data_IF_381737249868
#
_entry.id   IF_381737249868
#
_cell.length_a   1.000
_cell.length_b   1.000
_cell.length_c   1.000
_cell.angle_alpha   90.00
_cell.angle_beta   90.00
_cell.angle_gamma   90.00
#
_symmetry.space_group_name_H-M   'P 1'
#
loop_
_entity.id
_entity.type
_entity.pdbx_description
1 polymer ?
#
# COMPACT_ATOMS: atom_id res chain seq x y z
N UNK A 1 -43.67 25.45 -54.53
CA UNK A 1 -43.39 24.89 -52.94
C UNK A 1 -43.92 23.29 -52.81
N UNK A 2 -42.61 22.70 -52.37
CA UNK A 2 -42.74 21.66 -50.99
C UNK A 2 -42.86 20.45 -51.72
N UNK A 3 -42.14 19.17 -51.70
CA UNK A 3 -41.82 18.47 -50.44
C UNK A 3 -42.58 17.46 -50.51
N UNK A 4 -42.50 16.33 -50.17
CA UNK A 4 -41.79 15.08 -49.48
C UNK A 4 -41.86 14.13 -50.39
N UNK A 5 -41.04 13.58 -50.54
CA UNK A 5 -39.75 12.70 -50.02
C UNK A 5 -40.01 10.94 -50.27
N UNK A 6 -39.02 10.80 -50.97
CA UNK A 6 -39.13 9.04 -51.41
C UNK A 6 -38.44 8.34 -49.72
N UNK A 7 -39.08 7.46 -49.69
CA UNK A 7 -38.75 6.34 -48.49
C UNK A 7 -38.28 5.14 -48.97
N UNK A 8 -36.79 5.51 -49.71
CA UNK A 8 -36.07 4.21 -49.66
C UNK A 8 -34.20 4.25 -49.15
N UNK A 9 -34.38 4.36 -48.07
CA UNK A 9 -33.13 4.38 -46.80
C UNK A 9 -32.83 3.62 -45.82
N UNK A 10 -33.80 2.63 -45.31
CA UNK A 10 -33.71 1.77 -44.20
C UNK A 10 -33.16 0.34 -45.08
N UNK A 11 -33.35 -0.15 -45.53
CA UNK A 11 -33.41 -1.27 -45.67
C UNK A 11 -32.00 -2.07 -46.58
N UNK A 12 -31.17 -1.28 -47.08
CA UNK A 12 -29.99 -0.81 -47.17
C UNK A 12 -28.75 -0.97 -45.82
N UNK A 13 -29.53 -0.20 -45.00
CA UNK A 13 -28.67 -0.29 -44.16
C UNK A 13 -28.71 -1.19 -42.88
N UNK A 14 -29.14 -1.42 -43.12
CA UNK A 14 -29.28 -3.08 -41.90
C UNK A 14 -28.59 -4.10 -42.83
N UNK A 15 -28.67 -4.78 -44.46
CA UNK A 15 -28.25 -5.10 -44.59
C UNK A 15 -26.68 -4.91 -45.33
N UNK A 16 -26.28 -3.46 -45.04
CA UNK A 16 -24.54 -3.44 -45.10
C UNK A 16 -24.34 -3.54 -43.15
N UNK A 17 -25.11 -3.51 -42.51
CA UNK A 17 -24.83 -3.72 -41.03
C UNK A 17 -24.25 -5.24 -40.46
N UNK A 18 -25.32 -6.03 -41.14
CA UNK A 18 -25.50 -7.51 -41.18
C UNK A 18 -24.48 -7.77 -41.73
N UNK A 19 -23.94 -7.40 -42.97
CA UNK A 19 -22.41 -7.71 -43.70
C UNK A 19 -21.22 -7.33 -43.22
N UNK A 20 -21.62 -6.54 -42.31
CA UNK A 20 -20.24 -6.08 -41.63
C UNK A 20 -20.38 -6.64 -39.98
N UNK A 21 -20.75 -7.37 -40.03
CA UNK A 21 -20.61 -7.95 -38.47
C UNK A 21 -20.12 -9.46 -38.66
N UNK A 22 -20.03 -10.01 -40.17
CA UNK A 22 -19.34 -11.24 -40.44
C UNK A 22 -18.31 -11.36 -40.95
N UNK A 23 -17.49 -9.95 -40.71
CA UNK A 23 -16.25 -9.46 -41.17
C UNK A 23 -15.02 -9.12 -39.96
N UNK A 24 -14.93 -10.25 -38.72
CA UNK A 24 -13.71 -10.27 -38.46
C UNK A 24 -13.63 -11.21 -36.88
N UNK A 25 -13.46 -12.23 -37.36
CA UNK A 25 -12.79 -13.59 -36.84
C UNK A 25 -12.12 -14.10 -37.58
N UNK A 26 -11.12 -13.51 -37.74
CA UNK A 26 -10.23 -14.89 -38.76
C UNK A 26 -9.86 -15.68 -37.61
N UNK A 27 -9.53 -16.70 -37.99
CA UNK A 27 -9.44 -17.77 -36.81
C UNK A 27 -7.87 -17.93 -36.77
N UNK A 28 -7.72 -17.49 -35.56
CA UNK A 28 -6.17 -17.37 -34.90
C UNK A 28 -5.41 -18.47 -34.94
N UNK A 29 -5.10 -18.49 -35.83
CA UNK A 29 -3.93 -20.11 -36.17
C UNK A 29 -3.60 -20.45 -34.89
N UNK A 30 -3.74 -21.78 -34.88
CA UNK A 30 -3.32 -22.63 -34.10
C UNK A 30 -1.76 -22.56 -33.61
N UNK A 31 -0.58 -21.86 -34.44
CA UNK A 31 0.51 -20.95 -34.22
C UNK A 31 0.60 -19.68 -33.29
N UNK A 32 -0.45 -18.85 -33.72
CA UNK A 32 -0.43 -17.90 -32.97
C UNK A 32 -0.50 -18.06 -31.94
N UNK A 33 -1.97 -18.78 -31.83
CA UNK A 33 -2.68 -18.65 -30.68
C UNK A 33 -1.50 -19.49 -29.18
N UNK A 34 -0.81 -20.38 -29.85
CA UNK A 34 0.66 -21.28 -28.89
C UNK A 34 1.47 -19.94 -28.66
N UNK A 35 2.01 -19.39 -29.64
CA UNK A 35 2.42 -18.34 -29.26
C UNK A 35 2.37 -16.93 -28.34
N UNK A 36 1.19 -16.81 -28.70
CA UNK A 36 0.17 -15.84 -27.04
C UNK A 36 0.73 -16.33 -26.08
N UNK A 37 0.23 -18.08 -25.84
CA UNK A 37 0.14 -18.46 -24.85
C UNK A 37 1.87 -18.79 -24.05
N UNK A 38 2.88 -19.10 -24.65
CA UNK A 38 4.34 -19.13 -24.83
C UNK A 38 4.40 -17.68 -24.26
N UNK A 39 4.04 -16.68 -24.74
CA UNK A 39 4.53 -15.07 -24.20
C UNK A 39 3.83 -14.77 -23.22
N UNK A 40 2.68 -15.27 -22.93
CA UNK A 40 2.37 -15.29 -21.51
C UNK A 40 2.75 -15.94 -20.61
N UNK A 41 3.00 -17.25 -20.17
CA UNK A 41 3.53 -17.48 -19.63
C UNK A 41 5.01 -17.17 -18.99
N UNK A 42 5.84 -17.04 -20.07
CA UNK A 42 7.47 -16.05 -19.88
C UNK A 42 6.85 -14.70 -19.38
N UNK A 43 5.95 -14.13 -19.70
CA UNK A 43 5.87 -12.77 -18.79
C UNK A 43 5.09 -13.24 -17.59
N UNK A 44 4.29 -14.23 -17.05
CA UNK A 44 4.02 -14.62 -15.89
C UNK A 44 5.50 -14.83 -15.04
N UNK A 45 6.52 -16.20 -15.79
CA UNK A 45 7.46 -15.95 -14.99
C UNK A 45 8.81 -15.10 -14.83
N UNK A 46 8.67 -14.11 -15.26
CA UNK A 46 9.40 -13.13 -15.77
C UNK A 46 9.26 -12.19 -14.41
N UNK A 47 7.58 -11.67 -14.27
CA UNK A 47 6.93 -11.39 -13.04
C UNK A 47 7.31 -12.13 -11.83
N UNK A 48 7.03 -13.06 -11.89
CA UNK A 48 7.64 -13.95 -10.55
C UNK A 48 9.05 -13.86 -10.06
N UNK A 49 9.88 -13.98 -10.94
CA UNK A 49 11.23 -13.81 -11.41
C UNK A 49 11.73 -12.32 -10.62
N UNK A 50 11.39 -11.37 -10.93
CA UNK A 50 11.26 -9.84 -10.64
C UNK A 50 10.99 -9.67 -9.42
N UNK A 51 9.23 -10.11 -8.85
CA UNK A 51 9.00 -9.72 -7.47
C UNK A 51 10.20 -10.57 -6.50
N UNK A 52 10.60 -12.22 -7.10
CA UNK A 52 11.76 -12.70 -6.09
C UNK A 52 13.01 -11.89 -5.95
N UNK A 53 13.84 -11.32 -6.71
CA UNK A 53 14.31 -10.66 -7.18
C UNK A 53 14.52 -9.27 -6.06
N UNK A 54 12.88 -8.78 -6.37
CA UNK A 54 12.85 -7.84 -5.46
C UNK A 54 12.60 -8.27 -3.63
N UNK A 55 12.52 -9.04 -3.61
CA UNK A 55 12.55 -9.92 -2.38
C UNK A 55 13.53 -9.97 -1.67
N UNK A 56 14.41 -10.65 -2.66
CA UNK A 56 16.16 -10.90 -1.89
C UNK A 56 16.69 -9.88 -2.01
N UNK A 57 16.68 -8.45 -2.90
CA UNK A 57 17.59 -7.27 -2.93
C UNK A 57 16.88 -6.18 -1.41
N UNK A 58 15.79 -7.07 -1.10
CA UNK A 58 14.66 -6.12 0.40
C UNK A 58 15.58 -6.71 1.50
N UNK A 59 15.18 -8.02 1.62
CA UNK A 59 16.29 -9.27 2.52
C UNK A 59 17.41 -9.08 3.08
N UNK A 60 18.36 -8.46 1.75
CA UNK A 60 20.06 -9.18 1.77
C UNK A 60 20.13 -7.40 2.47
N UNK A 61 19.66 -6.63 2.26
CA UNK A 61 19.94 -5.26 2.40
C UNK A 61 19.54 -5.08 3.53
N UNK A 62 18.43 -5.56 3.92
CA UNK A 62 17.89 -5.12 5.61
C UNK A 62 18.81 -6.04 6.20
N UNK A 63 19.53 -7.58 6.18
CA UNK A 63 20.42 -8.68 6.59
C UNK A 63 21.65 -8.00 6.70
N UNK A 64 22.67 -7.20 5.95
CA UNK A 64 23.53 -6.74 5.62
C UNK A 64 23.78 -5.63 6.49
N UNK A 65 22.66 -4.97 6.71
CA UNK A 65 22.58 -3.49 8.14
C UNK A 65 22.66 -4.17 8.88
N UNK A 66 21.70 -5.55 9.68
CA UNK A 66 21.89 -5.99 10.77
C UNK A 66 23.04 -7.05 11.44
N UNK A 67 23.74 -7.50 10.26
CA UNK A 67 24.81 -7.73 10.68
C UNK A 67 26.03 -6.81 10.77
N UNK A 68 26.26 -5.86 10.35
CA UNK A 68 26.99 -4.85 10.48
C UNK A 68 26.68 -3.86 11.88
N UNK A 69 25.60 -4.05 12.59
CA UNK A 69 25.15 -3.72 13.72
C UNK A 69 25.44 -4.61 14.45
N UNK A 70 25.31 -5.99 14.56
CA UNK A 70 25.55 -6.93 15.50
C UNK A 70 27.08 -7.31 15.85
N UNK A 71 28.28 -6.78 14.66
CA UNK A 71 29.25 -6.67 14.75
C UNK A 71 29.64 -5.58 15.92
N UNK A 72 29.18 -4.51 15.23
CA UNK A 72 29.75 -3.21 16.77
C UNK A 72 29.28 -3.56 17.91
N UNK A 73 28.09 -4.55 18.14
CA UNK A 73 27.77 -4.76 19.39
C UNK A 73 28.89 -6.08 20.03
N UNK A 74 28.80 -6.91 19.13
CA UNK A 74 29.78 -7.69 19.78
C UNK A 74 30.79 -7.45 20.55
N UNK A 75 31.37 -6.53 20.49
CA UNK A 75 32.75 -5.81 21.00
C UNK A 75 32.85 -4.80 22.04
N UNK A 76 31.42 -4.89 22.88
CA UNK A 76 31.59 -3.94 23.80
C UNK A 76 31.01 -4.40 25.13
N UNK A 77 31.35 -4.41 26.06
CA UNK A 77 31.01 -4.79 27.47
C UNK A 77 29.75 -4.79 27.77
N UNK A 78 29.06 -5.97 27.94
CA UNK A 78 27.42 -5.72 28.53
C UNK A 78 27.40 -5.08 29.81
N UNK A 79 26.50 -3.55 29.01
CA UNK A 79 26.14 -2.64 30.05
C UNK A 79 24.85 -3.81 30.15
N UNK A 80 24.57 -4.40 31.78
CA UNK A 80 23.39 -4.71 32.03
C UNK A 80 22.10 -3.51 32.34
N UNK A 81 22.11 -2.50 32.02
CA UNK A 81 21.04 -1.62 31.74
C UNK A 81 20.96 -1.59 30.18
N UNK A 82 19.97 -2.61 29.62
CA UNK A 82 19.22 -2.82 27.96
C UNK A 82 18.46 -1.81 29.05
N UNK A 83 18.55 -0.81 28.28
CA UNK A 83 17.75 0.32 27.88
C UNK A 83 16.68 -0.16 26.70
N UNK A 84 15.26 -0.69 27.62
CA UNK A 84 13.97 -1.16 26.71
C UNK A 84 13.78 0.48 26.03
N UNK A 85 13.94 1.09 24.84
CA UNK A 85 13.44 1.56 24.08
C UNK A 85 11.95 1.55 24.23
N UNK A 86 11.58 2.95 24.57
CA UNK A 86 10.03 3.25 24.54
C UNK A 86 9.73 4.27 23.70
N UNK A 87 8.49 4.10 23.18
CA UNK A 87 8.12 5.00 21.81
C UNK A 87 7.81 6.44 22.12
N UNK A 88 8.14 7.18 23.49
CA UNK A 88 8.66 8.56 23.99
C UNK A 88 9.99 8.56 23.22
N UNK A 89 10.85 7.81 23.34
CA UNK A 89 11.96 7.97 22.20
C UNK A 89 11.60 8.58 21.19
N UNK A 90 11.07 8.16 20.37
CA UNK A 90 10.54 8.08 19.24
C UNK A 90 9.67 9.76 18.84
N UNK A 91 9.67 10.91 19.99
CA UNK A 91 8.77 11.94 20.52
C UNK A 91 9.00 12.82 19.19
N UNK A 92 10.67 12.63 18.86
CA UNK A 92 10.90 13.99 17.85
C UNK A 92 10.71 13.13 16.70
N UNK A 93 10.69 12.36 15.61
CA UNK A 93 11.09 11.46 14.97
C UNK A 93 9.16 12.06 14.72
N UNK A 94 7.86 11.90 15.45
CA UNK A 94 7.28 11.70 14.96
C UNK A 94 6.64 13.44 15.33
N UNK A 95 7.39 14.54 15.83
CA UNK A 95 7.26 16.03 15.50
C UNK A 95 8.19 16.28 14.37
N UNK A 96 8.84 15.37 14.19
CA UNK A 96 9.47 15.47 12.85
C UNK A 96 8.84 15.47 11.69
N UNK A 97 8.33 14.42 11.80
CA UNK A 97 6.47 13.81 10.30
C UNK A 97 6.09 14.54 10.35
N UNK A 98 5.28 15.05 11.24
CA UNK A 98 4.53 16.17 11.73
C UNK A 98 4.67 17.21 10.65
N UNK A 99 5.52 18.22 10.66
CA UNK A 99 6.27 19.00 9.73
C UNK A 99 6.78 18.59 8.79
N UNK A 100 6.46 17.32 7.75
CA UNK A 100 6.69 17.01 6.61
C UNK A 100 5.80 16.93 5.63
N UNK A 101 6.02 17.55 4.49
CA UNK A 101 5.09 17.57 3.19
C UNK A 101 3.54 16.92 3.37
N UNK A 102 4.41 15.48 3.41
CA UNK A 102 3.56 14.57 3.35
C UNK A 102 2.24 14.55 4.68
N UNK A 103 2.55 14.71 5.52
CA UNK A 103 1.82 14.94 6.31
C UNK A 103 0.96 16.03 6.29
N UNK A 104 1.23 17.05 5.83
CA UNK A 104 0.22 18.40 5.25
C UNK A 104 -0.97 17.44 4.26
N UNK A 105 -0.25 16.97 3.14
CA UNK A 105 -0.76 16.17 2.46
C UNK A 105 -2.07 14.94 3.08
N UNK A 106 -1.65 14.41 4.29
CA UNK A 106 -2.57 13.71 4.84
C UNK A 106 -3.64 14.21 5.59
N UNK A 107 -3.24 15.34 6.49
CA UNK A 107 -4.14 16.50 6.27
C UNK A 107 -5.44 17.34 5.56
N UNK A 108 -4.79 17.73 4.61
CA UNK A 108 -5.58 18.16 3.35
C UNK A 108 -6.85 16.78 2.44
N UNK A 109 -5.79 16.08 2.55
CA UNK A 109 -6.91 14.91 1.93
C UNK A 109 -7.90 14.29 2.55
N UNK A 110 -7.71 14.45 3.98
CA UNK A 110 -8.91 13.92 4.59
C UNK A 110 -9.80 14.68 5.20
N UNK A 111 -9.13 16.29 5.29
CA UNK A 111 -10.27 17.56 5.72
C UNK A 111 -11.31 17.65 4.08
N UNK A 112 -10.67 18.04 3.06
CA UNK A 112 -11.59 17.72 1.52
C UNK A 112 -12.57 16.76 1.83
N UNK A 113 -12.12 15.51 2.72
CA UNK A 113 -12.76 14.16 2.80
C UNK A 113 -12.88 13.57 1.39
N UNK A 114 -11.89 13.90 0.45
CA UNK A 114 -11.00 14.01 -1.06
C UNK A 114 -11.48 11.86 -0.64
N UNK A 115 -11.37 11.23 -1.72
CA UNK A 115 -11.18 9.43 -1.64
C UNK A 115 -10.18 9.84 -2.64
N UNK A 116 -8.74 9.47 -2.19
CA UNK A 116 -7.79 9.31 -3.39
C UNK A 116 -8.11 8.19 -4.15
N UNK A 117 -7.77 8.55 -6.12
CA UNK A 117 -8.07 7.39 -6.69
C UNK A 117 -6.75 6.18 -6.36
N UNK A 118 -7.18 4.73 -6.98
CA UNK A 118 -5.49 3.75 -6.32
C UNK A 118 -4.34 4.10 -6.89
N UNK A 119 -4.35 4.95 -7.94
CA UNK A 119 -3.11 5.60 -8.29
C UNK A 119 -2.40 6.40 -7.52
N UNK A 120 -3.14 7.32 -7.01
CA UNK A 120 -2.90 8.68 -6.18
C UNK A 120 -2.66 7.69 -4.62
N UNK A 121 -3.09 7.04 -4.27
CA UNK A 121 -2.93 5.77 -2.66
C UNK A 121 -2.23 5.53 -3.15
N UNK A 122 -1.66 4.32 -4.26
CA UNK A 122 0.23 3.75 -4.57
C UNK A 122 0.61 4.90 -4.24
N UNK A 123 0.81 5.74 -4.54
CA UNK A 123 1.62 6.61 -4.90
C UNK A 123 1.76 7.58 -3.57
N UNK A 124 0.94 7.88 -2.34
CA UNK A 124 1.05 8.18 -1.41
C UNK A 124 1.57 6.78 -0.09
N UNK A 125 0.89 5.35 -0.57
CA UNK A 125 1.72 4.49 0.55
C UNK A 125 2.94 4.46 0.19
N UNK A 126 3.35 4.75 -0.92
CA UNK A 126 5.25 4.31 -1.03
C UNK A 126 5.51 5.47 -0.44
N UNK A 127 5.22 6.67 -0.43
CA UNK A 127 6.17 7.44 0.43
C UNK A 127 5.59 7.77 1.70
N UNK A 128 4.40 7.35 2.02
CA UNK A 128 4.40 7.38 3.98
C UNK A 128 5.13 5.86 4.23
N UNK A 129 5.28 4.24 3.31
CA UNK A 129 6.59 3.62 4.05
C UNK A 129 8.10 4.06 3.72
N UNK A 130 8.08 4.57 2.84
CA UNK A 130 9.76 5.36 2.25
C UNK A 130 10.05 6.28 3.03
N UNK A 131 8.76 7.24 4.26
CA UNK A 131 9.36 8.47 5.09
C UNK A 131 10.58 8.03 5.90
N UNK A 132 11.76 8.25 6.10
CA UNK A 132 12.96 8.18 6.88
C UNK A 132 12.40 8.83 8.19
N UNK A 133 11.16 9.77 8.51
CA UNK A 133 11.18 10.41 9.66
C UNK A 133 10.54 8.94 10.50
N UNK A 134 9.53 8.16 9.84
CA UNK A 134 8.85 7.04 10.26
C UNK A 134 9.36 5.55 10.54
N UNK A 135 10.79 5.37 9.72
CA UNK A 135 11.49 4.36 9.82
C UNK A 135 10.99 3.48 11.21
N UNK A 136 12.44 4.64 11.94
CA UNK A 136 12.89 4.26 13.11
C UNK A 136 11.46 3.79 13.92
N UNK A 137 10.48 4.32 13.88
CA UNK A 137 9.18 3.70 14.77
C UNK A 137 8.66 2.90 13.90
N UNK A 138 8.48 2.59 12.51
CA UNK A 138 8.27 1.75 12.14
C UNK A 138 8.63 -0.15 12.36
N UNK A 139 10.39 0.00 12.42
CA UNK A 139 11.10 -0.84 12.77
C UNK A 139 10.57 -1.55 14.61
N UNK A 140 10.63 -0.53 15.45
CA UNK A 140 10.24 -0.97 16.86
C UNK A 140 8.72 -1.46 16.61
N UNK A 141 7.72 -0.77 15.87
CA UNK A 141 6.45 -1.77 15.81
C UNK A 141 5.89 -2.91 15.55
N UNK A 142 7.13 -2.82 14.26
CA UNK A 142 7.53 -4.25 13.71
C UNK A 142 7.92 -5.53 14.71
N UNK A 143 9.47 -5.12 15.24
CA UNK A 143 10.06 -5.63 16.04
C UNK A 143 8.97 -6.20 17.48
N UNK A 144 8.21 -5.14 17.73
CA UNK A 144 7.25 -5.59 19.34
C UNK A 144 5.69 -6.37 18.86
N UNK A 145 5.69 -7.17 17.09
CA UNK A 145 5.08 -7.44 17.21
C UNK A 145 5.11 -8.57 15.81
N UNK A 146 4.18 -9.85 16.25
CA UNK A 146 4.36 -11.14 15.25
C UNK A 146 3.62 -10.47 14.33
N UNK A 147 4.22 -10.86 12.98
CA UNK A 147 3.59 -10.78 12.25
C UNK A 147 2.17 -9.53 11.40
N UNK A 148 2.77 -8.67 11.93
CA UNK A 148 1.66 -7.10 11.32
C UNK A 148 2.10 -7.57 9.66
N UNK A 149 0.67 -7.20 9.07
CA UNK A 149 1.44 -7.28 7.69
C UNK A 149 1.23 -5.46 7.34
N UNK A 150 1.48 -5.44 5.69
CA UNK A 150 2.09 -4.00 5.59
C UNK A 150 0.51 -2.65 6.05
N UNK A 151 -0.87 -3.24 5.83
CA UNK A 151 -1.72 -1.92 6.41
C UNK A 151 -1.73 -1.95 7.49
N UNK A 152 -1.66 -3.22 8.97
CA UNK A 152 -1.91 -2.90 9.73
C UNK A 152 -0.47 -2.19 10.39
N UNK A 153 0.91 -2.22 9.91
CA UNK A 153 2.09 -1.35 10.31
C UNK A 153 1.50 0.55 10.19
N UNK A 154 0.97 0.07 8.71
CA UNK A 154 0.87 1.47 8.13
C UNK A 154 -0.62 2.22 8.88
N UNK A 155 -1.45 1.39 9.62
CA UNK A 155 -2.52 1.90 10.76
C UNK A 155 -1.52 2.03 11.93
N UNK A 156 -1.00 1.44 12.51
CA UNK A 156 -0.48 2.00 13.65
C UNK A 156 0.43 3.43 13.83
N UNK A 157 1.41 3.34 13.19
CA UNK A 157 1.70 4.85 12.59
C UNK A 157 0.94 5.85 12.24
N UNK A 158 -0.60 5.53 11.51
CA UNK A 158 -1.53 6.32 11.27
C UNK A 158 -2.19 6.91 12.31
N UNK A 159 -2.52 6.16 13.58
CA UNK A 159 -3.02 5.99 15.12
C UNK A 159 -2.20 6.79 15.67
N UNK A 160 -1.04 6.87 15.72
CA UNK A 160 0.33 7.28 16.31
C UNK A 160 0.46 8.68 15.87
N UNK A 161 0.01 9.25 14.97
CA UNK A 161 -0.24 10.63 14.23
C UNK A 161 -0.96 11.57 14.47
N UNK A 162 -2.18 10.77 15.46
CA UNK A 162 -3.18 11.58 16.14
C UNK A 162 -4.44 11.34 15.31
N UNK A 163 -4.30 10.47 13.74
CA UNK A 163 -5.63 10.55 12.92
C UNK A 163 -6.62 9.71 13.42
N UNK A 164 -7.61 9.67 13.01
CA UNK A 164 -8.82 8.60 13.25
C UNK A 164 -9.31 7.50 12.28
N UNK A 165 -9.59 6.43 12.79
CA UNK A 165 -9.51 4.94 12.41
C UNK A 165 -10.59 5.12 11.08
N UNK A 166 -11.68 6.10 11.20
CA UNK A 166 -12.63 6.22 10.24
C UNK A 166 -12.06 6.89 8.71
N UNK A 167 -11.02 7.94 8.69
CA UNK A 167 -9.91 8.36 8.03
C UNK A 167 -9.11 7.61 6.56
N UNK A 168 -8.63 6.47 7.63
CA UNK A 168 -7.67 5.20 7.01
C UNK A 168 -7.99 5.15 5.79
N UNK A 169 -8.95 4.74 5.18
CA UNK A 169 -9.23 4.40 3.85
C UNK A 169 -9.50 5.36 3.17
N UNK A 170 -9.51 6.50 3.46
CA UNK A 170 -9.31 7.49 2.23
C UNK A 170 -8.15 7.67 1.73
N UNK A 171 -6.48 7.42 2.27
CA UNK A 171 -5.51 7.45 2.11
C UNK A 171 -4.91 6.02 1.65
N UNK A 172 -5.49 4.91 2.06
CA UNK A 172 -4.93 3.54 1.82
C UNK A 172 -5.80 2.68 1.23
N UNK A 173 -5.07 1.24 0.71
CA UNK A 173 -6.14 0.61 -0.36
C UNK A 173 -6.83 -0.59 0.70
N UNK A 174 -7.76 -0.24 1.74
CA UNK A 174 -8.59 -0.52 2.56
C UNK A 174 -9.92 -0.08 2.17
N UNK A 175 -10.97 -1.31 2.18
CA UNK A 175 -12.37 -0.91 2.22
C UNK A 175 -12.88 -0.44 3.78
N UNK A 176 -13.66 0.77 3.42
CA UNK A 176 -14.04 1.38 5.21
C UNK A 176 -14.27 -0.04 5.93
N UNK A 177 -15.07 -0.72 5.51
CA UNK A 177 -15.58 -1.90 6.71
C UNK A 177 -14.20 -3.23 6.75
N UNK A 178 -13.13 -3.13 6.10
CA UNK A 178 -11.91 -3.54 6.39
C UNK A 178 -11.83 -2.85 7.14
N UNK A 179 -11.37 -1.75 7.53
CA UNK A 179 -10.84 -1.23 8.42
C UNK A 179 -10.94 -1.14 10.17
N UNK A 180 -12.60 -1.41 9.85
CA UNK A 180 -13.21 -1.50 11.23
C UNK A 180 -12.91 -2.36 12.28
N UNK A 181 -11.91 -3.67 12.16
CA UNK A 181 -11.45 -4.83 12.98
C UNK A 181 -9.92 -4.50 12.78
N UNK A 182 -9.33 -3.32 12.47
CA UNK A 182 -7.68 -2.87 12.29
C UNK A 182 -7.03 -3.63 13.81
N UNK A 183 -7.64 -2.84 14.80
CA UNK A 183 -7.32 -2.39 16.00
C UNK A 183 -7.48 -3.63 17.07
N UNK A 184 -8.50 -4.76 16.62
CA UNK A 184 -8.58 -5.80 17.55
C UNK A 184 -7.92 -6.98 16.92
N UNK A 185 -7.19 -6.72 15.21
CA UNK A 185 -6.04 -7.78 14.62
C UNK A 185 -4.72 -7.25 15.01
N UNK A 186 -4.72 -6.20 15.33
CA UNK A 186 -3.31 -6.03 15.49
C UNK A 186 -3.06 -6.28 17.63
N UNK A 187 -3.94 -6.30 18.20
CA UNK A 187 -3.84 -6.26 19.71
C UNK A 187 -3.42 -7.77 19.92
N UNK A 188 -4.23 -8.37 19.18
CA UNK A 188 -3.60 -10.40 19.31
C UNK A 188 -2.67 -10.78 18.38
N UNK A 189 -1.93 -9.39 17.81
CA UNK A 189 -0.30 -9.64 17.22
C UNK A 189 0.93 -8.86 17.74
N UNK A 190 0.54 -7.61 19.11
CA UNK A 190 1.57 -6.80 19.35
C UNK A 190 1.32 -7.03 20.52
N UNK A 191 2.89 -7.04 21.19
CA UNK A 191 2.98 -6.91 22.76
C UNK A 191 2.08 -5.50 23.21
N UNK A 192 1.42 -5.77 24.35
CA UNK A 192 0.49 -5.39 25.18
C UNK A 192 1.02 -3.88 25.53
N UNK A 193 2.00 -3.63 25.64
CA UNK A 193 3.12 -1.88 25.86
C UNK A 193 2.92 -1.22 24.40
N UNK A 194 2.86 -1.87 23.97
CA UNK A 194 3.12 -1.19 22.29
C UNK A 194 1.97 -0.70 21.87
N UNK A 195 0.84 -1.93 21.75
CA UNK A 195 -0.74 -1.69 22.11
C UNK A 195 -1.16 -0.34 22.96
N UNK A 196 -1.00 -0.47 23.77
CA UNK A 196 -1.49 0.67 24.99
C UNK A 196 -0.67 1.75 24.01
N UNK A 197 0.13 1.71 24.30
CA UNK A 197 0.96 2.93 23.72
C UNK A 197 0.45 3.65 22.42
N UNK A 198 0.04 2.83 21.56
CA UNK A 198 -0.12 3.32 20.11
C UNK A 198 -2.07 3.74 20.27
N UNK A 199 -2.87 3.15 20.99
CA UNK A 199 -4.16 3.26 20.77
C UNK A 199 -4.85 3.54 21.95
N UNK A 200 -4.18 3.68 23.62
CA UNK A 200 -4.68 4.16 24.19
C UNK A 200 -4.85 5.67 25.25
N UNK A 201 -3.01 6.24 25.05
CA UNK A 201 -2.26 7.07 25.41
C UNK A 201 -2.56 8.30 24.72
N UNK A 202 -3.12 8.08 23.63
CA UNK A 202 -3.54 9.40 22.14
C UNK A 202 -5.12 9.33 22.27
N UNK A 203 -5.89 8.83 23.07
CA UNK A 203 -7.24 9.26 22.75
C UNK A 203 -7.23 10.56 23.90
N UNK A 204 -6.44 11.23 24.53
CA UNK A 204 -7.47 12.43 25.21
C UNK A 204 -6.38 13.35 25.09
N UNK A 205 -5.81 13.71 23.60
CA UNK A 205 -5.18 15.08 23.53
C UNK A 205 -5.59 15.36 22.15
N UNK A 206 -6.35 16.32 22.07
CA UNK A 206 -6.64 17.18 20.61
C UNK A 206 -7.69 18.39 21.33
#
# INVERSE_FOLDING_TARGET
MDTIASHTGSDNIFRAALNHSNSLSKPINRYTLLIIIVHLLVFVAFIILLSLQSKSKHEVDLQDNLQMNEEQQANQPVDDNLQTETIADYEKDLIAFKQSDLFNQMITNINKRKELDTKEKNTFIDNYETSPELERIRSFIYTSSSRLNGNELNYCLFILLGFKQKDFHRLFNLSQSGCRNLKNRIKDKTQESTFNYIFEEHTGKI
#
